data_IF_597882263099
#
_entry.id   IF_597882263099
#
_cell.length_a   1.000
_cell.length_b   1.000
_cell.length_c   1.000
_cell.angle_alpha   90.00
_cell.angle_beta   90.00
_cell.angle_gamma   90.00
#
_symmetry.space_group_name_H-M   'P 1'
#
loop_
_entity.id
_entity.type
_entity.pdbx_description
1 polymer ?
#
# COMPACT_ATOMS: atom_id res chain seq x y z
N UNK A 1 -2.37 -0.09 1.97
CA UNK A 1 -2.48 1.48 3.09
C UNK A 1 -2.10 1.11 4.36
N UNK A 2 -1.16 1.20 4.50
CA UNK A 2 -0.05 1.11 5.76
C UNK A 2 0.89 2.24 5.69
N UNK A 3 0.71 3.65 5.70
CA UNK A 3 1.47 4.69 5.70
C UNK A 3 1.24 4.74 7.27
N UNK A 4 1.79 4.31 8.43
CA UNK A 4 2.25 4.45 9.56
C UNK A 4 3.64 4.82 9.49
N UNK A 5 3.54 6.21 9.05
CA UNK A 5 4.62 7.11 9.72
C UNK A 5 5.33 7.30 10.87
N UNK A 6 6.01 8.13 11.49
CA UNK A 6 6.59 8.16 12.54
C UNK A 6 5.91 9.45 13.66
N UNK A 7 4.87 10.18 13.03
CA UNK A 7 4.01 10.99 13.41
C UNK A 7 2.60 10.13 13.84
N UNK A 8 1.99 9.50 13.24
CA UNK A 8 1.19 8.23 13.71
C UNK A 8 1.57 7.40 15.23
N UNK A 9 3.17 6.92 14.78
CA UNK A 9 3.65 6.48 15.94
C UNK A 9 3.35 6.83 17.20
N UNK A 10 4.03 8.50 16.92
CA UNK A 10 3.70 9.10 18.12
C UNK A 10 2.76 9.52 18.67
N UNK A 11 1.81 9.47 17.77
CA UNK A 11 0.29 9.81 18.40
C UNK A 11 -0.17 8.41 19.18
N UNK A 12 0.18 7.32 18.83
CA UNK A 12 0.06 6.37 19.61
C UNK A 12 0.62 5.64 20.38
N UNK A 13 1.77 6.11 20.61
CA UNK A 13 2.73 6.74 21.77
C UNK A 13 2.36 7.67 23.06
N UNK A 14 1.45 8.30 22.89
CA UNK A 14 0.90 9.85 23.60
C UNK A 14 -0.51 8.67 24.29
N UNK A 15 -1.22 8.37 23.33
CA UNK A 15 -2.34 7.93 23.59
C UNK A 15 -2.31 6.98 24.76
N UNK A 16 -1.19 5.52 24.81
CA UNK A 16 -0.53 4.50 25.18
C UNK A 16 -0.47 5.04 26.33
N UNK A 17 0.33 6.13 26.42
CA UNK A 17 0.81 6.85 28.16
C UNK A 17 -0.57 7.37 28.79
N UNK A 18 -1.37 7.98 27.99
CA UNK A 18 -2.47 8.11 28.69
C UNK A 18 -3.24 7.39 29.27
N UNK A 19 -3.85 6.28 28.60
CA UNK A 19 -4.71 4.91 28.52
C UNK A 19 -4.03 3.90 30.05
N UNK A 20 -2.53 3.64 29.30
CA UNK A 20 -2.17 2.89 30.70
C UNK A 20 -1.09 3.31 31.55
N UNK A 21 -0.74 4.51 31.43
CA UNK A 21 0.25 5.41 31.91
C UNK A 21 1.50 4.80 31.91
N UNK A 22 2.42 6.42 31.86
CA UNK A 22 4.17 6.09 31.62
C UNK A 22 4.22 5.39 32.17
N UNK A 23 4.05 4.92 33.40
CA UNK A 23 4.89 3.67 34.84
C UNK A 23 4.38 2.44 34.01
N UNK A 24 3.62 2.45 33.49
CA UNK A 24 2.88 0.58 33.47
C UNK A 24 3.57 0.13 31.91
N UNK A 25 4.06 1.23 31.00
CA UNK A 25 3.83 0.92 29.75
C UNK A 25 5.02 0.28 29.60
N UNK A 26 6.41 0.86 30.19
CA UNK A 26 7.61 0.14 30.53
C UNK A 26 7.25 -1.61 30.70
N UNK A 27 6.69 -1.55 31.99
CA UNK A 27 6.36 -3.08 32.30
C UNK A 27 5.57 -3.54 31.40
N UNK A 28 4.85 -3.29 30.71
CA UNK A 28 4.22 -3.96 30.01
C UNK A 28 4.90 -4.70 28.53
N UNK A 29 5.83 -3.43 28.16
CA UNK A 29 6.89 -3.91 27.04
C UNK A 29 7.71 -5.05 27.59
N UNK A 30 7.97 -4.99 29.14
CA UNK A 30 8.64 -5.96 29.67
C UNK A 30 7.85 -7.49 29.59
N UNK A 31 7.02 -7.87 29.86
CA UNK A 31 6.02 -8.35 30.26
C UNK A 31 5.85 -9.26 28.59
N UNK A 32 5.89 -8.14 27.98
CA UNK A 32 5.34 -9.04 26.18
C UNK A 32 7.41 -9.64 25.83
N UNK A 33 8.21 -8.83 26.21
CA UNK A 33 9.38 -9.23 25.63
C UNK A 33 9.80 -10.36 26.40
N UNK A 34 9.52 -10.35 27.39
CA UNK A 34 10.03 -12.03 27.92
C UNK A 34 8.73 -13.23 27.43
N UNK A 35 7.64 -12.94 27.29
CA UNK A 35 6.88 -13.65 26.49
C UNK A 35 7.45 -14.37 25.51
N UNK A 36 7.54 -13.35 24.27
CA UNK A 36 8.41 -13.04 23.07
C UNK A 36 9.69 -14.53 22.72
N UNK A 37 10.77 -13.52 24.30
CA UNK A 37 11.65 -13.78 24.40
C UNK A 37 11.53 -15.65 24.50
N UNK A 38 10.85 -16.27 25.62
CA UNK A 38 10.29 -17.66 25.89
C UNK A 38 10.26 -18.37 24.96
N UNK A 39 9.02 -17.78 23.72
CA UNK A 39 8.33 -18.14 22.69
C UNK A 39 9.77 -18.40 21.58
N UNK A 40 10.34 -17.77 21.37
CA UNK A 40 11.69 -18.04 20.29
C UNK A 40 12.83 -18.29 20.62
N UNK A 41 12.83 -18.45 22.01
CA UNK A 41 13.94 -20.07 22.49
C UNK A 41 13.17 -20.91 22.30
N UNK A 42 11.82 -21.66 22.55
CA UNK A 42 11.32 -22.70 22.66
C UNK A 42 11.12 -22.59 21.12
N UNK A 43 11.28 -22.03 20.19
CA UNK A 43 11.50 -22.45 18.28
C UNK A 43 12.88 -22.29 18.14
N UNK A 44 13.85 -22.25 19.02
CA UNK A 44 15.47 -22.48 18.70
C UNK A 44 15.31 -23.75 19.03
N UNK A 45 14.78 -24.11 19.89
CA UNK A 45 15.13 -25.66 20.94
C UNK A 45 14.34 -26.62 19.73
N UNK A 46 13.02 -26.25 19.14
CA UNK A 46 12.56 -27.13 18.53
C UNK A 46 13.36 -27.14 17.04
N UNK A 47 13.78 -25.93 16.57
CA UNK A 47 14.97 -26.23 15.53
C UNK A 47 15.93 -27.06 15.91
N UNK A 48 16.47 -26.80 16.70
CA UNK A 48 17.96 -27.92 17.19
C UNK A 48 17.69 -29.23 17.53
N UNK A 49 16.24 -29.75 17.85
CA UNK A 49 16.10 -30.86 17.81
C UNK A 49 15.91 -31.49 16.47
N UNK A 50 14.62 -30.85 15.86
CA UNK A 50 14.61 -30.91 14.49
C UNK A 50 16.05 -31.26 13.32
N UNK A 51 17.03 -30.75 14.18
CA UNK A 51 18.14 -30.42 12.93
C UNK A 51 19.11 -31.74 13.61
N UNK A 52 19.10 -32.35 14.57
CA UNK A 52 19.82 -33.54 15.21
C UNK A 52 19.14 -34.68 15.00
N UNK A 53 17.89 -34.78 14.82
CA UNK A 53 16.72 -35.78 13.95
C UNK A 53 16.50 -36.19 13.28
N UNK A 54 16.44 -34.77 11.97
CA UNK A 54 15.83 -34.68 10.63
C UNK A 54 17.30 -33.68 9.95
N UNK A 55 17.91 -34.56 9.63
CA UNK A 55 18.96 -33.69 8.41
C UNK A 55 18.07 -32.42 7.80
N UNK A 56 18.35 -31.16 8.10
CA UNK A 56 17.50 -29.88 7.63
C UNK A 56 18.36 -29.89 6.19
N UNK A 57 18.66 -30.94 5.39
CA UNK A 57 18.98 -30.97 4.19
C UNK A 57 17.61 -31.25 3.26
N UNK A 58 16.65 -32.21 3.93
CA UNK A 58 15.49 -32.38 3.66
C UNK A 58 14.72 -31.29 3.26
N UNK A 59 14.39 -30.26 4.46
CA UNK A 59 13.87 -29.30 4.44
C UNK A 59 14.46 -28.28 3.24
N UNK A 60 15.85 -27.69 3.77
CA UNK A 60 16.43 -27.11 2.95
C UNK A 60 16.35 -27.77 1.44
N UNK A 61 16.64 -28.75 0.95
CA UNK A 61 16.24 -28.99 -0.28
C UNK A 61 14.66 -29.20 -0.77
N UNK A 62 13.96 -29.21 -0.29
CA UNK A 62 12.53 -28.92 -0.67
C UNK A 62 12.14 -27.60 -0.47
N UNK A 63 12.52 -26.53 0.26
CA UNK A 63 12.91 -24.57 -0.09
C UNK A 63 13.55 -24.88 -0.89
N UNK A 64 14.80 -25.17 -1.37
CA UNK A 64 15.48 -25.10 -2.38
C UNK A 64 15.65 -25.72 -3.76
N UNK A 65 14.67 -26.92 -3.54
CA UNK A 65 14.23 -27.76 -5.33
C UNK A 65 13.66 -26.47 -5.87
N UNK A 66 13.88 -26.70 -7.21
CA UNK A 66 13.01 -25.65 -8.31
C UNK A 66 11.80 -26.07 -8.09
N UNK A 67 11.08 -27.19 -7.60
CA UNK A 67 9.60 -26.68 -7.10
C UNK A 67 9.12 -25.67 -7.00
N UNK A 68 9.78 -24.77 -5.76
CA UNK A 68 8.85 -24.10 -5.46
C UNK A 68 9.18 -23.05 -6.00
N UNK A 69 10.38 -23.15 -6.69
CA UNK A 69 10.31 -21.90 -7.43
C UNK A 69 9.93 -21.89 -8.68
N UNK A 70 9.71 -22.76 -9.55
CA UNK A 70 9.28 -22.97 -10.57
C UNK A 70 7.50 -22.47 -10.24
N UNK A 71 6.91 -23.18 -9.60
CA UNK A 71 5.92 -22.68 -9.06
C UNK A 71 5.60 -21.19 -8.80
N UNK A 72 6.49 -20.68 -8.25
CA UNK A 72 6.05 -19.63 -8.01
C UNK A 72 6.98 -18.69 -9.00
N UNK A 73 7.68 -19.41 -10.23
CA UNK A 73 7.69 -18.31 -11.22
C UNK A 73 6.69 -18.63 -12.43
N UNK A 74 5.77 -19.96 -12.56
CA UNK A 74 4.43 -20.20 -13.40
C UNK A 74 3.58 -19.14 -12.86
N UNK A 75 3.39 -19.36 -11.13
CA UNK A 75 2.46 -18.61 -10.42
C UNK A 75 2.52 -16.86 -11.15
N UNK A 76 3.95 -16.48 -11.37
CA UNK A 76 4.19 -14.87 -11.77
C UNK A 76 3.78 -14.62 -13.40
N UNK A 77 4.44 -15.98 -14.24
CA UNK A 77 4.31 -15.38 -15.47
C UNK A 77 3.18 -15.42 -15.89
N UNK A 78 2.20 -16.42 -15.26
CA UNK A 78 0.41 -16.37 -15.68
C UNK A 78 -0.33 -15.03 -15.22
N UNK A 79 -0.03 -14.65 -13.83
CA UNK A 79 -0.38 -13.39 -13.87
C UNK A 79 -0.08 -12.23 -13.83
N UNK A 80 1.72 -12.11 -14.99
CA UNK A 80 2.12 -11.47 -15.69
C UNK A 80 1.14 -11.11 -17.01
N UNK A 81 1.06 -12.15 -17.30
CA UNK A 81 -0.01 -12.40 -19.08
C UNK A 81 -1.03 -12.42 -18.65
N UNK A 82 -2.08 -12.32 -17.32
CA UNK A 82 -3.02 -11.82 -17.20
C UNK A 82 -3.28 -10.04 -17.30
N UNK A 83 -1.84 -9.68 -16.61
CA UNK A 83 -1.73 -8.32 -16.35
C UNK A 83 -1.90 -7.64 -17.61
N UNK A 84 -1.24 -8.12 -18.47
CA UNK A 84 -0.59 -7.98 -20.01
C UNK A 84 -1.97 -7.65 -20.52
N UNK A 85 -2.67 -8.93 -21.02
CA UNK A 85 -3.79 -9.16 -21.60
C UNK A 85 -5.03 -8.24 -21.10
N UNK A 86 -5.16 -7.71 -19.84
CA UNK A 86 -6.06 -6.71 -19.38
C UNK A 86 -5.63 -5.37 -19.68
N UNK A 87 -4.49 -4.89 -19.94
CA UNK A 87 -3.90 -3.39 -20.23
C UNK A 87 -4.45 -3.56 -21.73
N UNK A 88 -4.38 -4.68 -22.81
CA UNK A 88 -4.42 -4.47 -23.94
C UNK A 88 -5.83 -4.59 -24.30
N UNK A 89 -6.44 -5.23 -23.46
CA UNK A 89 -7.83 -5.36 -23.32
C UNK A 89 -8.62 -3.39 -22.75
N UNK A 90 -7.81 -3.00 -22.13
CA UNK A 90 -8.14 -1.38 -21.61
C UNK A 90 -7.89 -0.49 -22.69
N UNK A 91 -6.50 -1.28 -23.58
CA UNK A 91 -6.34 -0.21 -24.53
C UNK A 91 -6.85 -0.32 -25.59
N UNK A 92 -7.54 -1.94 -26.02
CA UNK A 92 -8.15 -1.65 -27.05
C UNK A 92 -9.86 -1.30 -26.82
N UNK A 93 -10.51 -0.77 -25.60
CA UNK A 93 -11.61 -0.33 -25.36
C UNK A 93 -11.38 1.28 -25.43
N UNK A 94 -10.24 1.62 -25.07
CA UNK A 94 -9.48 3.20 -25.24
C UNK A 94 -9.65 3.51 -26.72
N UNK A 95 -9.28 2.95 -27.64
CA UNK A 95 -8.98 2.89 -28.44
C UNK A 95 -10.46 2.87 -29.78
N UNK A 96 -11.12 1.95 -28.93
CA UNK A 96 -12.73 1.72 -29.82
C UNK A 96 -13.74 2.62 -29.36
N UNK A 97 -13.45 3.86 -28.50
CA UNK A 97 -14.27 4.89 -28.34
C UNK A 97 -14.62 6.22 -29.86
N UNK A 98 -15.38 6.24 -30.75
CA UNK A 98 -15.46 6.50 -31.34
C UNK A 98 -15.55 8.26 -31.27
N UNK A 99 -14.84 9.25 -32.63
CA UNK A 99 -14.81 10.35 -31.94
C UNK A 99 -16.37 10.56 -32.27
N UNK A 100 -16.80 11.41 -31.37
CA UNK A 100 -18.12 12.06 -31.80
C UNK A 100 -17.69 13.71 -32.23
N UNK A 101 -17.30 13.96 -33.17
CA UNK A 101 -17.04 15.21 -33.52
C UNK A 101 -18.79 16.07 -33.93
N UNK A 102 -18.91 17.30 -33.39
CA UNK A 102 -19.73 18.41 -33.56
C UNK A 102 -21.41 18.68 -33.46
N UNK A 103 -21.65 18.98 -32.35
CA UNK A 103 -22.93 19.96 -32.83
C UNK A 103 -22.15 21.92 -32.07
N UNK A 104 -21.77 22.02 -33.29
CA UNK A 104 -21.30 23.79 -33.71
C UNK A 104 -23.16 24.06 -33.17
N UNK A 105 -22.96 25.39 -31.89
CA UNK A 105 -23.79 26.04 -32.10
C UNK A 105 -23.11 27.16 -30.82
N UNK A 106 -21.88 27.71 -30.84
CA UNK A 106 -22.02 28.91 -30.05
C UNK A 106 -22.34 30.35 -30.77
N UNK A 107 -23.44 30.27 -31.01
CA UNK A 107 -24.03 31.65 -31.70
C UNK A 107 -24.35 32.70 -30.69
N UNK A 108 -23.62 33.76 -29.97
CA UNK A 108 -23.95 34.85 -29.95
C UNK A 108 -25.27 35.30 -29.85
N UNK A 109 -25.61 35.77 -28.30
CA UNK A 109 -26.19 36.80 -27.83
C UNK A 109 -26.96 36.89 -26.75
N UNK A 110 -26.94 38.32 -26.20
CA UNK A 110 -27.46 39.37 -25.14
C UNK A 110 -28.25 38.23 -23.97
N UNK A 111 -27.64 39.03 -22.91
CA UNK A 111 -28.22 39.93 -21.51
C UNK A 111 -29.48 39.73 -21.39
N UNK A 112 -30.24 40.05 -20.12
CA UNK A 112 -29.98 41.18 -19.11
C UNK A 112 -29.86 41.00 -17.98
N UNK A 113 -29.60 41.86 -16.74
CA UNK A 113 -30.36 42.86 -15.54
C UNK A 113 -28.89 42.13 -14.79
N UNK A 114 -27.86 43.61 -15.32
CA UNK A 114 -28.32 45.10 -14.31
C UNK A 114 -27.05 45.44 -13.23
N UNK A 115 -26.80 46.45 -12.90
CA UNK A 115 -25.46 47.35 -13.46
C UNK A 115 -24.91 48.10 -11.90
N UNK A 116 -23.75 48.43 -11.61
CA UNK A 116 -22.84 49.24 -11.28
C UNK A 116 -21.70 49.39 -11.41
N UNK A 117 -21.23 50.58 -12.25
CA UNK A 117 -21.10 51.73 -12.03
C UNK A 117 -19.76 51.55 -11.08
N UNK A 118 -18.47 51.21 -11.89
CA UNK A 118 -17.79 52.56 -12.32
C UNK A 118 -16.52 53.33 -11.85
N UNK A 119 -15.42 53.43 -12.15
CA UNK A 119 -14.56 54.60 -11.85
C UNK A 119 -13.20 53.50 -12.13
N UNK A 120 -12.83 54.01 -13.31
CA UNK A 120 -11.31 54.30 -14.05
C UNK A 120 -10.65 55.85 -12.94
N UNK A 121 -9.19 54.97 -12.70
CA UNK A 121 -8.16 56.10 -12.69
C UNK A 121 -7.05 55.03 -13.03
N UNK A 122 -6.09 55.27 -14.06
CA UNK A 122 -5.49 55.86 -14.98
C UNK A 122 -4.59 56.81 -13.87
N UNK A 123 -3.37 56.37 -14.48
CA UNK A 123 -2.32 57.44 -14.19
C UNK A 123 -1.04 56.63 -14.88
N UNK A 124 -0.40 56.42 -15.70
CA UNK A 124 0.89 56.60 -16.74
C UNK A 124 1.94 57.63 -15.64
N UNK A 125 3.17 57.37 -16.21
CA UNK A 125 4.21 56.17 -16.62
C UNK A 125 5.31 56.53 -15.71
#
# INVERSE_FOLDING_TARGET
MFDIGFLELLVIAVIALIVLGPERLPVAIKVVAVWIGRLRRSFQSIRQEIEKEINADEIRREIHNESVMAELKKTRDSLQKEVDGLNQQIDAVAESSPPSEHRQTTASNNTPGQPSSGSSSKTDP
#
